data_IF_398915020411
#
_entry.id   IF_398915020411
#
_cell.length_a   1.000
_cell.length_b   1.000
_cell.length_c   1.000
_cell.angle_alpha   90.00
_cell.angle_beta   90.00
_cell.angle_gamma   90.00
#
_symmetry.space_group_name_H-M   'P 1'
#
loop_
_entity.id
_entity.type
_entity.pdbx_description
1 polymer ?
#
# COMPACT_ATOMS: atom_id res chain seq x y z
N UNK A 1 7.01 -33.87 0.38
CA UNK A 1 6.26 -32.31 0.92
C UNK A 1 4.99 -32.19 2.30
N UNK A 2 4.17 -33.12 2.37
CA UNK A 2 3.09 -33.07 2.78
C UNK A 2 2.79 -33.69 3.94
N UNK A 3 4.11 -34.54 4.45
CA UNK A 3 3.84 -35.60 5.35
C UNK A 3 5.00 -35.09 6.68
N UNK A 4 5.49 -33.91 6.62
CA UNK A 4 6.01 -33.22 8.19
C UNK A 4 5.18 -32.37 8.58
N UNK A 5 4.06 -32.05 7.90
CA UNK A 5 2.96 -31.11 9.11
C UNK A 5 2.37 -31.93 10.46
N UNK A 6 2.19 -32.95 11.02
CA UNK A 6 1.49 -33.73 11.53
C UNK A 6 2.23 -34.33 12.84
N UNK A 7 3.42 -34.00 13.26
CA UNK A 7 4.43 -34.38 14.46
C UNK A 7 4.52 -33.31 15.07
N UNK A 8 3.81 -32.41 16.03
CA UNK A 8 4.08 -31.32 17.13
C UNK A 8 3.64 -30.77 17.81
N UNK A 9 2.09 -31.72 18.41
CA UNK A 9 1.07 -31.38 19.40
C UNK A 9 1.14 -31.68 20.21
N UNK A 10 2.24 -31.45 21.40
CA UNK A 10 1.90 -31.79 22.91
C UNK A 10 3.35 -30.40 23.43
N UNK A 11 2.19 -30.17 24.30
CA UNK A 11 2.63 -28.83 25.57
C UNK A 11 3.12 -27.09 25.24
N UNK A 12 2.50 -26.84 25.30
CA UNK A 12 2.99 -25.49 25.89
C UNK A 12 4.05 -24.49 25.58
N UNK A 13 2.88 -23.12 24.64
CA UNK A 13 3.24 -22.03 24.58
C UNK A 13 5.13 -22.02 23.93
N UNK A 14 5.24 -21.82 22.28
CA UNK A 14 5.32 -21.56 21.67
C UNK A 14 5.15 -21.51 20.10
N UNK A 15 4.90 -19.49 19.73
CA UNK A 15 4.42 -18.98 18.63
C UNK A 15 5.71 -19.76 17.47
N UNK A 16 5.64 -20.42 17.29
CA UNK A 16 6.35 -21.08 15.54
C UNK A 16 5.87 -19.92 15.02
N UNK A 17 7.65 -18.50 15.11
CA UNK A 17 7.57 -17.60 13.71
C UNK A 17 7.38 -18.47 12.71
N UNK A 18 6.81 -18.59 11.64
CA UNK A 18 7.24 -19.37 10.38
C UNK A 18 7.79 -18.46 9.66
N UNK A 19 9.19 -18.85 9.38
CA UNK A 19 10.04 -18.04 8.78
C UNK A 19 10.16 -18.40 7.06
N UNK A 20 9.24 -17.70 6.85
CA UNK A 20 9.24 -18.08 4.99
C UNK A 20 10.53 -18.16 4.12
N UNK A 21 11.29 -17.63 4.51
CA UNK A 21 13.11 -17.07 3.75
C UNK A 21 13.52 -18.31 4.42
N UNK A 22 13.42 -18.81 5.19
CA UNK A 22 14.29 -20.39 5.70
C UNK A 22 13.96 -21.69 5.21
N UNK A 23 12.19 -21.43 5.08
CA UNK A 23 11.90 -22.71 4.32
C UNK A 23 12.11 -22.52 2.70
N UNK A 24 12.25 -21.63 2.18
CA UNK A 24 12.51 -21.43 1.05
C UNK A 24 14.37 -21.81 0.39
N UNK A 25 15.26 -21.46 1.46
CA UNK A 25 16.34 -21.87 1.19
C UNK A 25 16.87 -22.43 0.54
N UNK A 26 16.36 -23.96 0.66
CA UNK A 26 17.11 -25.49 0.36
C UNK A 26 16.86 -24.98 -1.07
N UNK A 27 15.46 -24.72 -1.36
CA UNK A 27 15.22 -24.18 -2.92
C UNK A 27 16.11 -24.12 -3.93
N UNK A 28 16.67 -23.01 -2.78
CA UNK A 28 17.50 -21.58 -4.14
C UNK A 28 18.31 -21.63 -3.87
N UNK A 29 19.41 -22.26 -3.39
CA UNK A 29 20.98 -22.96 -2.99
C UNK A 29 21.70 -23.59 -4.26
N UNK A 30 22.34 -23.49 -4.64
CA UNK A 30 23.08 -24.26 -5.13
C UNK A 30 24.12 -25.62 -4.91
N UNK A 31 23.82 -27.20 -4.96
CA UNK A 31 24.16 -27.51 -4.19
C UNK A 31 25.54 -28.42 -4.40
N UNK A 32 25.80 -27.10 -5.20
CA UNK A 32 27.57 -27.65 -5.50
C UNK A 32 28.49 -26.19 -4.47
N UNK A 33 28.19 -24.99 -4.57
CA UNK A 33 28.61 -24.21 -3.92
C UNK A 33 27.81 -23.87 -2.66
N UNK A 34 27.06 -24.84 -2.51
CA UNK A 34 26.47 -24.58 -1.15
C UNK A 34 25.57 -23.29 -0.93
N UNK A 35 26.21 -22.03 -1.64
CA UNK A 35 25.36 -20.33 -1.79
C UNK A 35 24.01 -20.27 -2.39
N UNK A 36 23.53 -19.30 -2.45
CA UNK A 36 22.60 -18.74 -3.32
C UNK A 36 22.81 -18.95 -4.60
N UNK A 37 21.83 -19.23 -5.60
CA UNK A 37 21.95 -19.32 -6.96
C UNK A 37 22.32 -17.78 -7.75
N UNK A 38 24.30 -18.12 -7.93
CA UNK A 38 23.86 -16.80 -9.12
C UNK A 38 23.97 -17.31 -10.65
N UNK A 39 23.52 -16.26 -11.45
CA UNK A 39 23.53 -16.67 -12.67
C UNK A 39 23.23 -18.26 -12.70
N UNK A 40 21.68 -18.59 -12.32
CA UNK A 40 21.26 -19.77 -12.51
C UNK A 40 20.66 -20.41 -13.78
N UNK A 41 21.14 -21.71 -14.02
CA UNK A 41 20.83 -22.67 -15.14
C UNK A 41 19.97 -23.82 -14.49
N UNK A 42 19.20 -24.29 -14.96
CA UNK A 42 18.24 -25.32 -15.16
C UNK A 42 18.17 -26.57 -16.56
N UNK A 43 19.53 -27.64 -15.97
CA UNK A 43 19.76 -28.29 -16.89
C UNK A 43 18.38 -29.42 -17.15
N UNK A 44 18.77 -30.77 -18.06
CA UNK A 44 17.75 -31.47 -18.42
C UNK A 44 16.44 -32.23 -17.55
N UNK A 45 17.27 -32.25 -16.20
CA UNK A 45 16.33 -32.63 -15.05
C UNK A 45 15.56 -31.99 -14.54
N UNK A 46 15.73 -30.51 -14.52
CA UNK A 46 15.21 -29.47 -14.22
C UNK A 46 15.62 -29.12 -12.46
N UNK A 47 16.91 -29.50 -12.40
CA UNK A 47 17.79 -29.22 -10.98
C UNK A 47 18.23 -28.05 -11.81
N UNK A 48 19.01 -27.15 -10.49
CA UNK A 48 19.13 -25.40 -10.47
C UNK A 48 21.04 -25.36 -10.43
N UNK A 49 21.90 -24.81 -10.86
CA UNK A 49 23.01 -24.92 -10.24
C UNK A 49 23.31 -23.27 -10.84
N UNK A 50 24.67 -22.52 -10.06
CA UNK A 50 25.40 -21.61 -10.91
C UNK A 50 25.34 -21.93 -12.21
N UNK A 51 25.36 -21.10 -12.91
CA UNK A 51 26.66 -21.49 -14.46
C UNK A 51 27.72 -22.15 -14.46
N UNK A 52 28.57 -20.91 -13.41
CA UNK A 52 30.02 -21.21 -13.35
C UNK A 52 30.35 -22.87 -12.37
N UNK A 53 29.17 -22.81 -11.35
CA UNK A 53 29.56 -23.98 -10.71
C UNK A 53 29.35 -25.22 -11.50
N UNK A 54 28.23 -25.61 -12.42
CA UNK A 54 28.11 -26.94 -13.42
C UNK A 54 28.74 -26.70 -14.51
N UNK A 55 29.25 -25.48 -14.79
CA UNK A 55 30.50 -25.77 -16.23
C UNK A 55 31.72 -26.31 -15.44
N UNK A 56 32.32 -25.63 -13.89
CA UNK A 56 33.54 -26.63 -13.83
C UNK A 56 33.19 -27.95 -13.30
N UNK A 57 32.10 -27.96 -12.64
CA UNK A 57 32.00 -29.77 -13.00
C UNK A 57 31.84 -30.50 -13.93
N UNK A 58 31.26 -30.02 -15.34
CA UNK A 58 31.76 -30.82 -16.50
C UNK A 58 32.84 -30.37 -16.56
N UNK A 59 34.17 -29.47 -16.67
CA UNK A 59 35.28 -29.61 -17.19
C UNK A 59 36.01 -30.40 -16.25
N UNK A 60 36.01 -30.44 -15.22
CA UNK A 60 36.44 -31.31 -14.29
C UNK A 60 36.63 -32.66 -14.39
N UNK A 61 35.64 -33.55 -14.86
CA UNK A 61 35.33 -34.84 -15.43
C UNK A 61 36.13 -35.16 -16.35
N UNK A 62 37.38 -35.56 -15.68
CA UNK A 62 37.93 -36.51 -16.38
C UNK A 62 37.91 -37.64 -16.55
N UNK A 63 37.00 -38.21 -17.90
CA UNK A 63 37.01 -39.23 -18.70
C UNK A 63 36.22 -39.32 -19.32
N UNK A 64 36.48 -39.62 -21.07
CA UNK A 64 36.13 -39.74 -21.79
C UNK A 64 35.34 -39.23 -22.52
N UNK A 65 35.42 -39.30 -24.01
CA UNK A 65 34.36 -38.40 -25.28
C UNK A 65 32.63 -38.71 -24.70
N UNK A 66 32.45 -38.72 -23.94
CA UNK A 66 31.24 -38.99 -23.39
C UNK A 66 30.77 -37.40 -23.44
N UNK A 67 29.61 -37.06 -24.60
CA UNK A 67 28.65 -35.49 -24.17
C UNK A 67 27.98 -35.48 -23.20
N UNK A 68 27.67 -36.74 -22.47
CA UNK A 68 26.71 -36.68 -21.32
C UNK A 68 27.30 -36.69 -20.20
N UNK A 69 27.12 -35.71 -19.37
CA UNK A 69 27.65 -35.43 -17.46
C UNK A 69 26.42 -36.22 -16.60
N UNK A 70 26.25 -36.16 -15.22
CA UNK A 70 25.12 -36.62 -14.36
C UNK A 70 24.86 -35.52 -13.28
N UNK A 71 23.93 -35.56 -13.09
CA UNK A 71 23.27 -34.28 -12.39
C UNK A 71 23.82 -34.30 -10.86
N UNK A 72 24.60 -33.57 -10.16
CA UNK A 72 24.83 -33.43 -9.21
C UNK A 72 24.21 -33.95 -8.16
N UNK A 73 23.06 -33.55 -8.40
CA UNK A 73 21.18 -33.88 -7.19
C UNK A 73 21.18 -35.31 -7.49
N UNK A 74 20.36 -35.47 -8.88
CA UNK A 74 20.09 -36.55 -9.19
C UNK A 74 20.72 -37.71 -9.95
N UNK A 75 21.49 -37.56 -9.94
CA UNK A 75 22.33 -38.12 -11.22
C UNK A 75 21.80 -38.51 -12.46
N UNK A 76 20.43 -37.93 -12.69
CA UNK A 76 20.19 -38.03 -14.67
C UNK A 76 21.14 -36.96 -15.52
N UNK A 77 21.23 -38.13 -16.75
CA UNK A 77 22.26 -37.41 -17.88
C UNK A 77 21.52 -36.49 -18.61
N UNK A 78 22.87 -35.50 -18.54
CA UNK A 78 22.55 -34.20 -19.48
C UNK A 78 23.34 -33.67 -19.73
N UNK A 79 23.63 -33.15 -20.68
CA UNK A 79 24.33 -32.09 -21.57
C UNK A 79 24.57 -31.08 -21.78
N UNK A 80 25.77 -29.88 -21.79
CA UNK A 80 26.53 -29.26 -21.30
C UNK A 80 25.67 -27.94 -22.51
N UNK A 81 25.37 -28.49 -23.64
CA UNK A 81 24.80 -27.46 -24.34
C UNK A 81 23.31 -27.18 -24.57
N UNK A 82 22.40 -28.26 -23.33
CA UNK A 82 21.18 -27.79 -22.66
C UNK A 82 20.94 -27.30 -21.34
N UNK A 83 21.85 -26.64 -20.92
CA UNK A 83 21.95 -25.67 -20.45
C UNK A 83 21.19 -24.10 -20.28
N UNK A 84 19.71 -24.63 -18.96
CA UNK A 84 18.62 -23.11 -19.63
C UNK A 84 19.01 -22.31 -18.71
N UNK A 85 19.69 -21.06 -19.26
CA UNK A 85 19.86 -19.84 -18.12
C UNK A 85 18.38 -19.05 -17.66
N UNK A 86 18.37 -19.23 -16.59
CA UNK A 86 17.06 -19.26 -15.80
C UNK A 86 16.83 -18.39 -14.93
N UNK A 87 16.37 -16.78 -15.70
CA UNK A 87 16.45 -15.48 -15.47
C UNK A 87 14.99 -15.18 -14.08
N UNK A 88 13.87 -15.89 -14.40
CA UNK A 88 13.39 -15.78 -13.32
C UNK A 88 13.45 -16.28 -12.22
N UNK A 89 14.57 -17.00 -11.82
CA UNK A 89 14.94 -17.78 -10.97
C UNK A 89 16.12 -16.73 -9.93
N UNK A 90 16.96 -16.34 -11.39
CA UNK A 90 17.69 -15.28 -10.67
C UNK A 90 16.98 -14.23 -9.78
N UNK A 91 16.02 -13.76 -10.22
CA UNK A 91 15.52 -12.73 -9.79
C UNK A 91 14.86 -13.23 -8.36
N UNK A 92 13.96 -13.86 -8.35
CA UNK A 92 13.02 -15.06 -6.95
C UNK A 92 15.15 -14.71 -5.89
N UNK A 93 16.07 -15.37 -6.19
CA UNK A 93 17.21 -15.50 -5.19
C UNK A 93 17.41 -13.79 -4.88
N UNK A 94 17.46 -13.38 -5.61
CA UNK A 94 17.88 -11.93 -5.46
C UNK A 94 16.71 -11.02 -4.51
N UNK A 95 15.58 -11.36 -4.84
CA UNK A 95 14.39 -11.04 -3.87
C UNK A 95 14.82 -11.86 -2.70
N UNK A 96 14.79 -12.89 -2.30
CA UNK A 96 15.27 -13.50 -1.11
C UNK A 96 16.49 -12.81 -0.32
N UNK A 97 17.69 -12.43 -1.04
CA UNK A 97 19.21 -12.09 -0.32
C UNK A 97 18.37 -10.73 -0.17
N UNK A 98 17.77 -9.98 -0.40
CA UNK A 98 17.24 -8.61 -0.18
C UNK A 98 16.28 -8.76 1.05
N UNK A 99 15.60 -9.69 1.36
CA UNK A 99 14.85 -9.82 2.14
C UNK A 99 15.51 -10.20 3.57
N UNK A 100 16.93 -11.49 2.97
CA UNK A 100 17.28 -12.05 3.99
C UNK A 100 18.61 -11.08 5.16
N UNK A 101 18.76 -9.99 4.00
CA UNK A 101 19.75 -8.78 4.58
C UNK A 101 18.93 -7.88 5.48
N UNK A 102 17.80 -7.84 5.90
CA UNK A 102 17.17 -7.03 6.64
C UNK A 102 15.83 -7.78 7.68
N UNK A 103 16.85 -7.77 9.12
CA UNK A 103 16.10 -8.27 10.14
C UNK A 103 15.49 -7.64 10.81
N UNK A 104 15.63 -6.32 11.02
CA UNK A 104 14.66 -5.32 11.17
C UNK A 104 14.15 -4.17 10.67
N UNK A 105 13.73 -4.17 9.15
CA UNK A 105 13.09 -3.59 8.72
C UNK A 105 11.94 -3.88 8.15
N UNK A 106 11.18 -3.95 8.80
CA UNK A 106 9.52 -4.65 8.27
C UNK A 106 9.88 -4.48 6.26
N UNK A 107 9.61 -5.13 5.68
CA UNK A 107 9.78 -5.30 4.49
C UNK A 107 8.22 -5.33 4.06
N UNK A 108 7.39 -4.19 3.79
CA UNK A 108 6.00 -4.61 3.47
C UNK A 108 5.94 -3.38 2.44
N UNK A 109 6.83 -2.16 2.16
CA UNK A 109 6.50 -0.91 1.40
C UNK A 109 6.78 -1.47 0.01
N UNK A 110 8.02 -2.67 -0.49
CA UNK A 110 8.36 -2.73 -1.75
C UNK A 110 7.70 -3.74 -2.94
N UNK A 111 6.75 -4.59 -2.22
CA UNK A 111 5.33 -5.53 -2.84
C UNK A 111 4.43 -4.53 -3.27
N UNK A 112 3.99 -3.66 -2.16
CA UNK A 112 2.93 -2.57 -2.49
C UNK A 112 3.36 -1.67 -3.82
N UNK A 113 4.69 -1.47 -4.16
CA UNK A 113 4.93 -0.29 -5.27
C UNK A 113 4.31 -0.87 -6.31
N UNK A 114 4.74 -1.89 -6.68
CA UNK A 114 4.84 -2.85 -7.85
C UNK A 114 3.51 -3.32 -8.03
N UNK A 115 2.87 -3.38 -6.82
CA UNK A 115 1.22 -3.94 -6.93
C UNK A 115 0.50 -2.27 -7.39
N UNK A 116 0.71 -1.46 -6.59
CA UNK A 116 0.29 0.03 -6.45
C UNK A 116 -0.28 0.25 -7.90
N UNK A 117 0.83 0.63 -8.70
CA UNK A 117 0.65 0.90 -10.06
C UNK A 117 -0.61 -0.18 -10.65
N UNK A 118 -0.64 -1.80 -10.65
CA UNK A 118 -1.43 -2.92 -11.06
C UNK A 118 -2.82 -2.33 -10.54
N UNK A 119 -3.00 -2.18 -9.32
CA UNK A 119 -3.80 -2.09 -8.56
C UNK A 119 -4.76 -0.65 -8.90
N UNK A 120 -3.99 0.17 -9.10
CA UNK A 120 -4.99 1.63 -9.25
C UNK A 120 -4.92 1.58 -11.34
N UNK A 121 -4.36 1.10 -11.77
CA UNK A 121 -4.72 0.40 -13.20
C UNK A 121 -5.56 0.21 -13.31
N UNK A 122 -6.09 -0.79 -12.35
CA UNK A 122 -7.50 -1.39 -12.64
C UNK A 122 -8.68 -0.66 -11.60
N UNK A 123 -8.65 -0.05 -10.64
CA UNK A 123 -9.59 0.71 -9.94
C UNK A 123 -10.51 1.77 -10.81
N UNK A 124 -11.40 1.86 -11.03
CA UNK A 124 -11.86 3.14 -11.50
C UNK A 124 -11.84 4.39 -10.88
N UNK A 125 -10.90 5.16 -10.95
CA UNK A 125 -11.15 6.29 -10.40
C UNK A 125 -12.51 7.22 -10.22
N UNK A 126 -13.18 7.38 -8.92
CA UNK A 126 -14.59 7.35 -8.72
C UNK A 126 -14.21 8.82 -8.75
N UNK A 127 -15.66 9.40 -9.53
CA UNK A 127 -15.91 10.82 -9.23
C UNK A 127 -16.45 11.71 -8.18
N UNK A 128 -15.49 11.75 -7.48
CA UNK A 128 -15.87 12.50 -6.48
C UNK A 128 -16.09 13.87 -6.34
N UNK A 129 -17.51 14.48 -5.94
CA UNK A 129 -17.68 15.91 -5.89
C UNK A 129 -18.31 16.38 -4.55
N UNK A 130 -17.96 17.82 -4.15
CA UNK A 130 -18.40 18.01 -2.90
C UNK A 130 -19.47 18.44 -2.50
N UNK A 131 -20.09 17.98 -1.24
CA UNK A 131 -21.79 18.49 -1.01
C UNK A 131 -21.55 19.52 -0.36
N UNK A 132 -22.42 20.82 -0.54
CA UNK A 132 -22.18 22.09 -0.23
C UNK A 132 -23.64 22.08 0.70
N UNK A 133 -24.33 20.93 1.09
CA UNK A 133 -25.52 21.24 2.15
C UNK A 133 -24.53 20.76 3.45
N UNK A 134 -23.40 20.29 3.49
CA UNK A 134 -22.92 19.61 4.38
C UNK A 134 -21.69 20.34 4.78
N UNK A 135 -21.07 21.40 3.48
CA UNK A 135 -19.96 22.60 3.95
C UNK A 135 -20.39 23.45 4.89
N UNK A 136 -19.22 23.53 6.14
CA UNK A 136 -19.16 25.02 7.03
C UNK A 136 -19.31 25.76 6.42
N UNK A 137 -20.09 27.07 6.68
CA UNK A 137 -20.06 28.50 6.38
C UNK A 137 -18.98 29.17 6.23
N UNK A 138 -17.84 28.96 6.50
CA UNK A 138 -16.79 29.66 6.26
C UNK A 138 -15.53 29.17 4.79
N UNK A 139 -16.70 27.99 4.43
CA UNK A 139 -15.90 26.98 2.91
C UNK A 139 -16.20 28.01 1.63
N UNK A 140 -15.17 27.98 0.79
CA UNK A 140 -15.62 28.44 -0.15
C UNK A 140 -15.00 27.35 -1.49
N UNK A 141 -16.08 27.09 -2.07
CA UNK A 141 -16.44 25.85 -2.91
C UNK A 141 -16.00 26.52 -4.85
N UNK A 142 -15.68 25.89 -5.55
CA UNK A 142 -15.34 25.50 -6.79
C UNK A 142 -16.44 25.74 -7.39
N UNK A 143 -17.32 26.23 -8.59
CA UNK A 143 -18.40 25.81 -9.25
C UNK A 143 -18.70 24.84 -9.76
N UNK A 144 -17.81 23.94 -10.35
CA UNK A 144 -17.59 22.34 -10.42
C UNK A 144 -17.61 21.65 -9.35
N UNK A 145 -17.75 22.18 -7.78
CA UNK A 145 -17.84 21.51 -6.64
C UNK A 145 -16.16 19.93 -6.47
N UNK A 146 -15.06 20.92 -6.80
CA UNK A 146 -14.09 20.00 -7.18
C UNK A 146 -13.19 20.82 -5.71
N UNK A 147 -13.09 21.86 -5.64
CA UNK A 147 -11.89 22.72 -4.81
C UNK A 147 -12.75 23.35 -3.79
N UNK A 148 -12.40 23.15 -2.58
CA UNK A 148 -12.65 23.86 -1.62
C UNK A 148 -11.50 24.09 -0.76
N UNK A 149 -11.81 26.05 -0.34
CA UNK A 149 -10.69 26.59 0.73
C UNK A 149 -11.17 26.87 1.67
N UNK A 150 -10.81 27.76 2.69
CA UNK A 150 -11.21 28.13 3.63
C UNK A 150 -11.49 29.97 3.55
N UNK A 151 -12.31 30.69 3.47
CA UNK A 151 -12.37 31.91 3.43
C UNK A 151 -12.69 32.77 4.89
N UNK A 152 -12.50 34.50 4.79
CA UNK A 152 -12.19 35.25 5.49
C UNK A 152 -13.52 35.24 6.29
N UNK A 153 -14.56 35.29 5.98
CA UNK A 153 -15.83 35.54 5.84
C UNK A 153 -16.66 33.82 5.72
N UNK A 154 -17.87 34.16 6.74
CA UNK A 154 -19.18 33.61 6.76
C UNK A 154 -19.89 33.90 5.68
N UNK A 155 -20.29 32.94 5.04
CA UNK A 155 -20.94 32.85 4.17
C UNK A 155 -22.59 32.67 4.28
N UNK A 156 -23.06 33.32 3.56
CA UNK A 156 -24.74 33.44 3.74
C UNK A 156 -25.36 32.65 3.13
N UNK A 157 -25.37 31.12 3.94
CA UNK A 157 -25.93 29.56 3.54
C UNK A 157 -27.16 29.53 4.68
N UNK A 158 -28.01 28.66 3.65
CA UNK A 158 -28.85 27.97 4.33
C UNK A 158 -28.53 27.43 5.32
N UNK A 159 -28.74 27.27 6.60
CA UNK A 159 -28.72 26.14 8.19
C UNK A 159 -29.56 25.34 7.58
N UNK A 160 -29.03 23.86 7.85
CA UNK A 160 -29.57 22.78 7.61
C UNK A 160 -28.90 21.84 8.83
N UNK A 161 -29.04 20.54 8.99
CA UNK A 161 -28.87 19.87 9.87
C UNK A 161 -27.46 18.68 9.73
N UNK A 162 -27.53 18.65 7.58
CA UNK A 162 -26.09 18.14 7.53
C UNK A 162 -25.22 19.01 7.62
N UNK A 163 -25.19 20.12 7.66
CA UNK A 163 -24.42 20.80 7.68
C UNK A 163 -23.25 21.35 9.21
N UNK A 164 -21.59 21.27 8.67
CA UNK A 164 -21.02 21.66 10.23
C UNK A 164 -21.10 22.63 10.59
N UNK A 165 -21.53 23.24 12.01
CA UNK A 165 -21.74 24.62 12.55
C UNK A 165 -20.47 25.01 12.91
N UNK A 166 -19.27 24.61 13.12
CA UNK A 166 -18.15 24.83 13.74
C UNK A 166 -16.96 24.06 12.91
N UNK A 167 -16.44 23.37 12.77
CA UNK A 167 -15.33 22.66 12.34
C UNK A 167 -15.53 22.96 10.68
N UNK A 168 -14.10 23.38 10.12
CA UNK A 168 -14.22 24.20 8.40
C UNK A 168 -13.80 22.40 7.98
N UNK A 169 -14.89 21.88 7.87
CA UNK A 169 -14.86 20.67 7.11
C UNK A 169 -15.98 20.45 6.23
N UNK A 170 -16.25 19.19 5.55
CA UNK A 170 -17.23 18.80 4.10
C UNK A 170 -17.17 17.78 3.88
N UNK A 171 -18.29 17.13 3.20
CA UNK A 171 -18.30 15.69 2.91
C UNK A 171 -18.30 15.75 1.51
N UNK A 172 -18.27 14.72 0.78
CA UNK A 172 -17.83 14.13 -0.66
C UNK A 172 -19.77 13.74 -1.09
N UNK A 173 -19.73 14.20 -1.59
CA UNK A 173 -21.26 13.94 -2.38
C UNK A 173 -21.91 12.62 -2.18
N UNK A 174 -21.21 11.61 -2.76
CA UNK A 174 -21.12 9.87 -2.95
C UNK A 174 -21.55 8.96 -1.42
N UNK A 175 -22.13 8.20 -1.50
CA UNK A 175 -22.08 7.52 -0.59
C UNK A 175 -21.84 5.69 -1.01
N UNK A 176 -20.80 5.74 -0.33
CA UNK A 176 -19.89 4.09 -0.31
C UNK A 176 -21.05 2.84 0.77
N UNK A 177 -21.65 1.71 0.15
CA UNK A 177 -22.15 0.74 1.04
C UNK A 177 -21.41 -0.28 0.81
N UNK A 178 -20.89 -0.56 -0.77
CA UNK A 178 -20.12 -1.48 -1.13
C UNK A 178 -18.97 -1.44 -2.30
N UNK A 179 -18.22 -2.08 -2.10
CA UNK A 179 -16.93 -2.37 -3.26
C UNK A 179 -15.52 -1.55 -3.19
N UNK A 180 -14.71 -1.82 -3.95
CA UNK A 180 -13.53 -0.81 -3.39
C UNK A 180 -14.13 0.51 -4.46
N UNK A 181 -13.81 1.30 -3.95
CA UNK A 181 -13.76 2.99 -4.37
C UNK A 181 -12.12 3.64 -4.28
N UNK A 182 -11.76 4.20 -5.54
CA UNK A 182 -10.74 5.15 -5.28
C UNK A 182 -10.51 6.57 -5.48
N UNK A 183 -9.97 7.42 -4.99
CA UNK A 183 -9.92 8.90 -5.21
C UNK A 183 -8.63 9.39 -4.75
N UNK A 184 -8.74 10.87 -5.66
CA UNK A 184 -7.21 11.32 -5.48
C UNK A 184 -7.82 12.73 -5.31
N UNK A 185 -6.59 13.60 -3.89
CA UNK A 185 -6.94 14.94 -3.86
C UNK A 185 -5.42 15.21 -3.60
N UNK A 186 -5.40 16.60 -4.20
CA UNK A 186 -4.43 17.72 -4.63
C UNK A 186 -4.06 18.47 -3.10
N UNK A 187 -3.27 17.95 -2.43
CA UNK A 187 -3.13 19.48 -1.23
C UNK A 187 -2.05 19.92 -1.87
N UNK A 188 -1.28 19.91 -2.76
CA UNK A 188 -0.59 21.31 -3.25
C UNK A 188 0.98 21.25 -1.86
N UNK A 189 1.23 22.28 -1.81
CA UNK A 189 2.22 22.96 -0.75
C UNK A 189 1.74 23.14 0.76
N UNK A 190 -0.14 22.70 0.92
CA UNK A 190 -0.87 23.09 2.33
C UNK A 190 0.30 22.66 3.42
N UNK A 191 0.21 23.78 4.80
CA UNK A 191 0.86 23.09 5.95
C UNK A 191 -0.34 22.40 6.94
N UNK A 192 -1.77 22.47 6.72
CA UNK A 192 -2.79 21.80 7.02
C UNK A 192 -3.84 21.28 6.42
N UNK A 193 -4.27 20.31 6.77
CA UNK A 193 -5.65 19.20 6.55
C UNK A 193 -5.86 17.80 6.93
N UNK A 194 -7.14 17.31 7.06
CA UNK A 194 -7.53 16.06 7.35
C UNK A 194 -8.36 15.41 6.00
N UNK A 195 -8.01 14.50 5.61
CA UNK A 195 -8.39 13.71 4.94
C UNK A 195 -9.09 12.21 5.27
N UNK A 196 -10.16 11.23 4.30
CA UNK A 196 -10.41 10.39 4.69
C UNK A 196 -11.96 10.16 4.59
N UNK A 197 -12.35 9.33 5.60
CA UNK A 197 -13.92 9.13 4.98
C UNK A 197 -14.15 9.26 6.96
N UNK A 198 -15.59 9.02 6.42
CA UNK A 198 -16.71 9.37 7.59
C UNK A 198 -17.72 8.40 7.68
N UNK A 199 -18.71 7.64 8.88
CA UNK A 199 -20.17 7.53 8.25
C UNK A 199 -20.56 8.66 8.14
N UNK A 200 -21.90 7.97 7.75
CA UNK A 200 -23.19 9.21 7.51
C UNK A 200 -23.69 10.12 8.48
N UNK A 201 -23.62 8.85 9.74
CA UNK A 201 -24.43 9.56 11.13
C UNK A 201 -23.73 10.22 11.65
N UNK A 202 -22.63 10.45 11.64
CA UNK A 202 -21.41 11.35 12.25
C UNK A 202 -22.08 12.67 12.79
N UNK A 203 -21.69 13.09 14.15
CA UNK A 203 -22.76 14.43 14.51
C UNK A 203 -21.44 15.74 13.52
N UNK A 204 -22.18 16.84 13.40
CA UNK A 204 -22.50 17.98 12.56
C UNK A 204 -22.22 18.81 13.45
N UNK A 205 -21.97 18.91 15.07
CA UNK A 205 -22.44 19.64 15.91
C UNK A 205 -20.92 20.08 16.27
N UNK A 206 -20.60 21.40 16.56
CA UNK A 206 -19.60 21.34 17.36
C UNK A 206 -18.43 21.00 16.99
N UNK A 207 -17.20 20.97 17.89
CA UNK A 207 -15.59 20.92 17.61
C UNK A 207 -15.50 19.48 17.84
N UNK A 208 -14.68 18.50 17.40
CA UNK A 208 -14.27 17.01 17.56
C UNK A 208 -13.48 16.52 16.94
N UNK A 209 -12.63 15.72 17.58
CA UNK A 209 -11.36 15.43 16.80
C UNK A 209 -11.93 13.58 16.11
N UNK A 210 -11.46 13.89 15.19
CA UNK A 210 -12.17 12.46 14.22
C UNK A 210 -10.98 11.56 14.99
N UNK A 211 -12.00 10.48 15.04
CA UNK A 211 -11.09 8.78 15.13
C UNK A 211 -12.22 7.76 14.82
N UNK A 212 -11.88 6.64 14.78
CA UNK A 212 -12.51 5.23 14.24
C UNK A 212 -13.59 5.60 15.47
N UNK A 213 -13.59 5.46 16.62
CA UNK A 213 -14.37 5.35 17.74
C UNK A 213 -15.48 6.85 17.91
N UNK A 214 -15.37 7.48 17.18
CA UNK A 214 -16.53 8.56 16.57
C UNK A 214 -16.95 8.32 14.95
N UNK A 215 -16.49 7.54 14.21
CA UNK A 215 -16.59 7.37 13.08
C UNK A 215 -16.09 7.76 12.35
N UNK A 216 -14.90 8.13 12.24
CA UNK A 216 -14.21 8.46 11.19
C UNK A 216 -12.54 7.93 11.25
N UNK A 217 -12.17 7.49 9.35
CA UNK A 217 -11.07 6.66 9.30
C UNK A 217 -10.23 7.99 8.52
N UNK A 218 -9.32 8.90 8.75
CA UNK A 218 -8.28 10.57 8.62
C UNK A 218 -7.29 9.81 8.72
N UNK A 219 -6.15 10.83 7.95
CA UNK A 219 -5.22 11.05 8.12
C UNK A 219 -4.96 12.50 7.99
N UNK A 220 -4.05 13.18 8.98
CA UNK A 220 -3.75 15.12 8.86
C UNK A 220 -2.32 15.17 8.34
N UNK A 221 -2.19 16.27 8.29
CA UNK A 221 -1.11 17.03 8.21
C UNK A 221 -1.00 18.35 9.26
N UNK A 222 -0.13 18.46 9.63
CA UNK A 222 0.04 19.93 10.76
C UNK A 222 1.30 20.47 10.64
N UNK A 223 1.36 21.83 10.86
CA UNK A 223 2.95 22.16 11.00
C UNK A 223 3.63 21.55 9.61
N UNK A 224 3.17 22.06 8.61
CA UNK A 224 3.67 21.82 7.36
C UNK A 224 4.56 20.43 7.00
N UNK A 225 4.46 19.49 8.05
CA UNK A 225 5.91 18.54 8.43
C UNK A 225 5.08 17.13 9.34
N UNK A 226 4.22 17.66 10.08
CA UNK A 226 3.40 16.42 10.91
C UNK A 226 2.31 15.66 10.85
N UNK A 227 2.76 14.54 10.12
CA UNK A 227 1.68 13.59 9.50
C UNK A 227 1.25 12.50 10.27
N UNK A 228 0.12 12.09 10.67
CA UNK A 228 -0.37 11.53 11.75
C UNK A 228 -1.78 10.86 10.93
N UNK A 229 -1.93 9.33 11.60
CA UNK A 229 -3.16 8.47 11.08
C UNK A 229 -4.14 8.89 12.36
N UNK A 230 -5.55 9.09 12.44
CA UNK A 230 -6.35 9.69 13.82
C UNK A 230 -6.70 8.29 14.22
N UNK A 231 -5.83 7.21 14.77
CA UNK A 231 -6.30 6.41 15.36
C UNK A 231 -6.91 6.32 16.77
N UNK A 232 -7.58 6.16 17.89
CA UNK A 232 -8.05 5.97 18.85
C UNK A 232 -6.76 6.35 19.92
N UNK A 233 -6.00 5.97 19.74
CA UNK A 233 -4.08 6.52 20.13
C UNK A 233 -3.55 7.09 18.88
N UNK A 234 -3.07 8.62 18.75
CA UNK A 234 -2.64 8.85 17.82
C UNK A 234 -1.35 8.18 17.11
N UNK A 235 -1.31 7.83 15.41
CA UNK A 235 -0.50 7.26 14.68
C UNK A 235 0.64 8.29 14.58
N UNK A 236 1.99 8.98 14.86
CA UNK A 236 2.25 9.54 13.86
C UNK A 236 3.00 8.78 12.92
N UNK A 237 3.11 9.36 11.90
CA UNK A 237 3.48 8.59 10.65
C UNK A 237 4.91 10.10 9.90
N UNK A 238 5.63 8.85 9.58
CA UNK A 238 6.95 9.39 8.90
C UNK A 238 7.27 9.09 7.79
N UNK A 239 6.82 10.21 6.76
CA UNK A 239 6.98 10.22 5.35
C UNK A 239 8.34 10.62 4.76
N UNK A 240 8.72 9.87 3.78
CA UNK A 240 9.85 10.39 3.18
C UNK A 240 9.96 11.48 2.22
N UNK A 241 9.01 11.52 1.39
CA UNK A 241 8.26 11.86 0.58
C UNK A 241 6.99 13.19 0.82
N UNK A 242 7.93 14.44 0.35
CA UNK A 242 5.95 15.34 1.36
C UNK A 242 4.87 15.19 -0.33
N UNK A 243 3.99 14.44 0.23
CA UNK A 243 3.21 14.60 -0.59
C UNK A 243 2.16 15.85 -1.18
N UNK A 244 2.10 16.02 -2.44
CA UNK A 244 1.27 16.95 -3.18
C UNK A 244 0.23 16.43 -3.04
N UNK A 245 -0.22 15.14 -3.22
CA UNK A 245 -1.17 14.23 -3.76
C UNK A 245 -1.67 13.17 -2.77
N UNK A 246 -2.64 13.23 -2.55
CA UNK A 246 -2.80 11.69 -1.59
C UNK A 246 -4.20 10.54 -2.23
N UNK A 247 -3.77 9.80 -2.12
CA UNK A 247 -4.59 8.44 -2.90
C UNK A 247 -5.45 8.15 -1.69
N UNK A 248 -7.01 7.48 -1.83
CA UNK A 248 -7.61 7.56 -0.97
C UNK A 248 -8.37 6.03 -1.16
N UNK A 249 -8.46 4.76 -0.72
CA UNK A 249 -8.94 3.66 -1.31
C UNK A 249 -9.85 3.32 -0.21
N UNK A 250 -11.23 3.08 -0.34
CA UNK A 250 -11.73 2.46 0.42
C UNK A 250 -12.21 1.15 -0.23
N UNK A 251 -11.89 0.56 0.30
CA UNK A 251 -12.53 -1.56 0.62
C UNK A 251 -13.60 -1.75 1.38
N UNK A 252 -14.45 -1.29 1.10
CA UNK A 252 -15.61 -1.78 1.73
C UNK A 252 -15.87 -3.31 2.54
N UNK A 253 -15.72 -4.26 1.23
CA UNK A 253 -16.08 -5.45 1.81
C UNK A 253 -14.62 -6.20 2.76
N UNK A 254 -13.40 -5.61 2.23
CA UNK A 254 -12.26 -5.66 3.17
C UNK A 254 -12.28 -4.94 4.55
N UNK A 255 -13.08 -4.15 4.75
CA UNK A 255 -13.24 -3.24 5.80
C UNK A 255 -11.92 -1.72 5.89
N UNK A 256 -11.31 -2.29 5.19
CA UNK A 256 -10.10 -1.54 4.76
C UNK A 256 -10.02 0.40 4.32
N UNK A 257 -9.91 1.08 5.09
CA UNK A 257 -9.30 2.93 4.37
C UNK A 257 -7.42 2.52 4.04
N UNK A 258 -7.26 2.64 3.40
CA UNK A 258 -5.86 2.98 2.67
C UNK A 258 -5.23 4.26 2.13
N UNK A 259 -4.18 4.82 2.26
CA UNK A 259 -4.05 6.01 2.56
C UNK A 259 -2.62 6.00 1.47
N UNK A 260 -2.07 7.05 0.32
CA UNK A 260 -1.06 6.79 -0.55
C UNK A 260 -0.45 8.00 -0.81
N UNK A 261 1.04 8.22 -0.92
CA UNK A 261 1.64 9.51 -1.28
C UNK A 261 1.73 8.77 -2.90
N UNK A 262 0.83 9.84 -3.99
CA UNK A 262 0.47 9.20 -5.01
C UNK A 262 2.10 10.12 -5.60
N UNK A 263 2.91 11.05 -5.35
CA UNK A 263 3.73 11.75 -5.93
C UNK A 263 5.23 10.80 -5.39
N UNK A 264 5.02 10.15 -4.54
CA UNK A 264 5.99 8.92 -3.87
C UNK A 264 6.36 7.75 -4.40
N UNK A 265 4.58 7.69 -5.06
CA UNK A 265 3.96 6.38 -4.88
C UNK A 265 4.35 5.18 -3.85
N UNK A 266 4.01 5.93 -2.85
CA UNK A 266 4.24 5.14 -1.52
C UNK A 266 2.66 4.77 -0.64
N UNK A 267 2.55 3.92 0.20
CA UNK A 267 1.43 4.04 1.10
C UNK A 267 1.89 4.78 2.33
N UNK A 268 1.09 5.30 3.06
CA UNK A 268 1.04 5.82 4.01
C UNK A 268 0.53 5.30 5.46
N UNK A 269 -1.01 5.23 5.31
CA UNK A 269 -1.31 3.76 5.87
C UNK A 269 -2.57 3.37 5.78
N UNK A 270 -2.85 2.43 6.77
CA UNK A 270 -4.42 1.38 5.88
C UNK A 270 -5.04 0.94 7.74
N UNK A 271 -6.43 2.07 8.00
CA UNK A 271 -7.24 1.60 8.95
C UNK A 271 -8.08 0.47 8.11
N UNK A 272 -8.17 -0.57 9.53
CA UNK A 272 -8.91 -1.55 9.24
C UNK A 272 -9.92 -1.77 10.10
N UNK A 273 -11.78 -2.10 9.91
CA UNK A 273 -12.84 -1.52 10.95
C UNK A 273 -13.76 -2.56 10.40
N UNK A 274 -15.12 -2.60 10.73
CA UNK A 274 -15.80 -3.39 10.11
C UNK A 274 -17.12 -1.87 10.21
N UNK A 275 -17.92 -2.05 8.67
CA UNK A 275 -18.54 -0.87 8.25
C UNK A 275 -19.62 -1.46 8.44
N UNK A 276 -20.42 -0.50 9.28
CA UNK A 276 -22.06 -0.69 9.32
C UNK A 276 -22.64 -0.03 8.34
N UNK A 277 -22.59 1.57 8.25
CA UNK A 277 -23.29 2.30 7.65
C UNK A 277 -22.61 2.84 6.57
N UNK A 278 -23.09 3.78 5.55
CA UNK A 278 -22.86 4.21 4.84
C UNK A 278 -21.54 4.91 4.71
N UNK A 279 -20.25 5.14 4.00
CA UNK A 279 -18.88 5.80 4.20
C UNK A 279 -19.46 7.05 3.04
N UNK A 280 -18.72 8.31 3.82
CA UNK A 280 -18.50 9.41 2.80
C UNK A 280 -17.24 9.84 2.95
N UNK A 281 -16.89 10.64 1.71
CA UNK A 281 -15.48 11.12 1.92
C UNK A 281 -15.63 12.17 2.79
N UNK A 282 -14.45 12.22 3.40
CA UNK A 282 -14.51 13.54 4.26
C UNK A 282 -13.42 14.51 4.14
N UNK A 283 -13.41 15.99 4.11
CA UNK A 283 -12.43 16.60 3.86
C UNK A 283 -12.46 17.96 4.90
N UNK A 284 -10.85 18.19 5.19
CA UNK A 284 -10.94 19.20 5.88
C UNK A 284 -9.66 20.25 5.52
N UNK A 285 -9.56 21.14 4.98
CA UNK A 285 -8.96 21.82 4.41
C UNK A 285 -7.86 22.68 5.10
N UNK A 286 -7.78 22.70 6.50
CA UNK A 286 -6.98 23.27 7.24
C UNK A 286 -7.33 24.89 7.75
N UNK A 287 -7.17 25.15 9.28
CA UNK A 287 -6.85 26.70 9.24
C UNK A 287 -6.51 27.21 8.24
N UNK A 288 -6.15 28.78 8.37
CA UNK A 288 -5.66 29.08 7.15
C UNK A 288 -3.90 29.83 7.58
N UNK A 289 -3.50 29.77 8.97
CA UNK A 289 -2.31 30.00 9.21
C UNK A 289 -1.75 30.77 8.62
N UNK A 290 -2.42 32.42 8.63
CA UNK A 290 -1.93 33.65 8.61
C UNK A 290 -1.92 34.12 7.12
N UNK A 291 -2.63 32.80 6.30
CA UNK A 291 -2.25 32.66 4.94
C UNK A 291 -1.69 31.84 3.95
N UNK A 292 -0.74 31.31 5.13
CA UNK A 292 0.37 29.77 4.97
C UNK A 292 -0.59 28.60 4.33
N UNK A 293 -1.49 28.40 4.65
CA UNK A 293 -2.37 27.43 3.91
C UNK A 293 -3.88 27.86 3.40
N UNK A 294 -3.94 29.32 2.50
CA UNK A 294 -5.16 29.27 2.00
C UNK A 294 -5.28 28.45 0.40
N UNK A 295 -4.16 28.12 -0.11
CA UNK A 295 -5.04 26.74 -0.65
C UNK A 295 -6.01 25.90 -0.99
N UNK A 296 -6.62 25.95 -2.17
CA UNK A 296 -7.57 24.75 -1.57
C UNK A 296 -7.50 23.36 -1.77
N UNK A 297 -7.88 22.32 -1.22
CA UNK A 297 -8.02 21.03 -1.33
C UNK A 297 -8.82 20.81 -3.21
N UNK A 298 -8.40 20.09 -3.63
CA UNK A 298 -8.32 19.84 -5.45
C UNK A 298 -9.15 18.30 -5.00
N UNK A 299 -10.07 17.98 -5.46
CA UNK A 299 -10.52 16.73 -6.17
C UNK A 299 -9.72 16.83 -7.79
N UNK A 300 -9.42 15.13 -8.11
CA UNK A 300 -9.07 15.04 -8.97
C UNK A 300 -10.30 14.30 -9.87
N UNK A 301 -10.71 14.53 -11.28
CA UNK A 301 -11.64 14.30 -11.66
C UNK A 301 -11.90 13.00 -12.43
N UNK A 302 -12.38 12.25 -12.03
CA UNK A 302 -12.92 10.55 -12.23
C UNK A 302 -12.54 10.16 -13.41
N UNK A 303 -12.25 9.15 -14.08
CA UNK A 303 -11.89 8.64 -15.44
C UNK A 303 -13.84 8.05 -15.54
N UNK A 304 -14.30 8.95 -16.77
CA UNK A 304 -15.98 8.75 -16.93
C UNK A 304 -15.27 7.59 -18.04
N UNK A 305 -15.93 6.14 -17.98
CA UNK A 305 -15.45 5.21 -19.08
C UNK A 305 -16.66 5.44 -20.05
N UNK A 306 -16.10 5.51 -21.37
CA UNK A 306 -16.61 5.65 -22.68
C UNK A 306 -18.36 4.86 -22.70
#
# INVERSE_FOLDING_TARGET
MLKKLLAGFKNGAAKLVFDPVSALQDEVSCSICLEYLRDPVTIDCGHNFCCVCITNYCERWEGSTAEVFFCPQCRAGFLQTTFRPNKQLANIVEGIEQLALQPDKEPKEKLYMNGMHHVILFLSLVDVTLDPNTANAYLLLSQDRRSVRVGDKRQDVPSNPERFDMCTCILGQQRFTAGRHYWEVEVGDKTCWTLGVCEECVSRQGIFTPSPATGFWTVWLRNGNEYAALTSHLTELTLRVKPRQIGILLDYEAGEVSFYNVNGSSHIYTFSDTFLEPLRPYFYPGVRAGGLNDAPLTLRPGTQQP
#
